data_IF_713153720406
#
_entry.id   IF_713153720406
#
_cell.length_a   1.000
_cell.length_b   1.000
_cell.length_c   1.000
_cell.angle_alpha   90.00
_cell.angle_beta   90.00
_cell.angle_gamma   90.00
#
_symmetry.space_group_name_H-M   'P 1'
#
loop_
_entity.id
_entity.type
_entity.pdbx_description
1 polymer ?
#
# COMPACT_ATOMS: atom_id res chain seq x y z
N UNK A 1 -9.06 -19.08 17.03
CA UNK A 1 -10.17 -19.12 18.59
C UNK A 1 -10.19 -17.29 18.73
N UNK A 2 -11.53 -17.20 18.98
CA UNK A 2 -11.92 -15.87 19.35
C UNK A 2 -10.38 -14.75 20.68
N UNK A 3 -10.21 -13.57 19.97
CA UNK A 3 -9.20 -12.79 19.96
C UNK A 3 -10.33 -11.67 20.68
N UNK A 4 -10.24 -10.80 21.66
CA UNK A 4 -10.79 -9.43 21.93
C UNK A 4 -9.79 -8.35 22.28
N UNK A 5 -9.78 -7.49 21.97
CA UNK A 5 -9.08 -6.23 22.32
C UNK A 5 -10.29 -5.16 22.85
N UNK A 6 -9.46 -4.67 24.04
CA UNK A 6 -10.83 -3.11 24.02
C UNK A 6 -9.74 -1.83 24.14
N UNK A 7 -10.33 -0.69 23.82
CA UNK A 7 -9.50 0.34 23.46
C UNK A 7 -10.67 1.41 23.99
N UNK A 8 -9.63 2.20 24.65
CA UNK A 8 -10.37 3.41 25.23
C UNK A 8 -9.67 5.02 24.52
N UNK A 9 -11.16 5.86 23.99
CA UNK A 9 -10.76 7.06 23.18
C UNK A 9 -12.09 7.98 23.47
N UNK A 10 -11.86 9.16 23.36
CA UNK A 10 -12.91 10.30 23.71
C UNK A 10 -13.67 10.00 23.11
N UNK A 11 -14.62 9.50 22.27
CA UNK A 11 -15.79 8.84 21.33
C UNK A 11 -15.61 7.64 21.02
N UNK A 12 -17.03 6.97 21.42
CA UNK A 12 -17.27 5.47 20.98
C UNK A 12 -16.13 5.26 19.14
N UNK A 13 -16.90 6.04 18.60
CA UNK A 13 -16.26 5.68 16.88
C UNK A 13 -14.88 5.69 16.71
N UNK A 14 -14.01 6.57 17.64
CA UNK A 14 -12.70 6.89 18.04
C UNK A 14 -11.97 5.51 18.23
N UNK A 15 -12.83 4.94 19.65
CA UNK A 15 -12.50 4.04 20.03
C UNK A 15 -12.56 2.32 18.84
N UNK A 16 -13.78 2.52 18.15
CA UNK A 16 -13.81 1.12 16.91
C UNK A 16 -12.82 1.49 15.91
N UNK A 17 -12.25 2.80 16.01
CA UNK A 17 -11.40 2.89 14.45
C UNK A 17 -9.87 2.47 15.15
N UNK A 18 -9.88 2.60 16.25
CA UNK A 18 -8.31 2.67 16.34
C UNK A 18 -8.31 1.30 16.93
N UNK A 19 -9.36 0.38 17.49
CA UNK A 19 -9.40 -1.15 17.36
C UNK A 19 -9.32 -1.85 16.34
N UNK A 20 -9.86 -1.28 15.33
CA UNK A 20 -9.91 -1.99 13.75
C UNK A 20 -8.53 -1.91 12.86
N UNK A 21 -7.99 -0.82 13.37
CA UNK A 21 -6.69 -0.26 12.87
C UNK A 21 -5.80 -1.18 13.21
N UNK A 22 -5.89 -1.20 14.34
CA UNK A 22 -4.59 -2.42 15.53
C UNK A 22 -4.62 -3.47 14.97
N UNK A 23 -6.01 -4.68 14.73
CA UNK A 23 -6.56 -5.25 14.28
C UNK A 23 -5.95 -5.66 12.72
N UNK A 24 -6.20 -4.53 11.66
CA UNK A 24 -6.26 -4.50 10.07
C UNK A 24 -7.35 -5.35 9.77
N UNK A 25 -8.39 -5.03 10.68
CA UNK A 25 -10.12 -5.64 9.94
C UNK A 25 -11.50 -5.08 9.45
N UNK A 26 -11.69 -4.91 8.95
CA UNK A 26 -13.19 -4.54 8.74
C UNK A 26 -14.39 -4.49 10.13
N UNK A 27 -15.21 -3.55 9.89
CA UNK A 27 -16.37 -3.46 11.33
C UNK A 27 -17.42 -4.69 10.65
N UNK A 28 -16.92 -4.90 9.40
CA UNK A 28 -18.58 -6.30 9.27
C UNK A 28 -17.69 -7.45 9.84
N UNK A 29 -16.46 -7.58 10.07
CA UNK A 29 -15.66 -8.92 10.32
C UNK A 29 -15.38 -9.25 11.64
N UNK A 30 -15.90 -8.41 12.76
CA UNK A 30 -15.90 -7.97 13.98
C UNK A 30 -17.07 -7.76 14.68
N UNK A 31 -16.98 -8.08 15.94
CA UNK A 31 -18.62 -7.80 17.24
C UNK A 31 -17.97 -6.82 17.93
N UNK A 32 -18.43 -5.91 18.08
CA UNK A 32 -18.32 -4.83 18.54
C UNK A 32 -19.03 -4.72 20.06
N UNK A 33 -18.27 -4.39 21.32
CA UNK A 33 -18.99 -4.59 22.56
C UNK A 33 -18.76 -3.05 23.04
N UNK A 34 -19.91 -1.92 23.74
CA UNK A 34 -19.78 -0.78 24.12
C UNK A 34 -19.76 -1.35 25.55
N UNK A 35 -18.46 -0.84 26.47
CA UNK A 35 -18.17 -1.09 27.47
C UNK A 35 -18.66 0.05 28.60
N UNK A 36 -18.41 1.24 27.96
CA UNK A 36 -18.75 2.56 28.52
C UNK A 36 -18.83 3.70 27.35
N UNK A 37 -20.15 4.32 27.53
CA UNK A 37 -20.24 5.21 26.52
C UNK A 37 -19.53 6.60 27.23
N UNK A 38 -19.06 7.10 26.31
CA UNK A 38 -18.75 8.82 26.01
C UNK A 38 -20.02 9.62 26.93
N UNK A 39 -19.15 10.40 27.75
CA UNK A 39 -20.04 11.30 28.79
C UNK A 39 -19.61 12.61 28.54
N UNK A 40 -20.12 13.71 27.95
CA UNK A 40 -19.92 14.62 28.11
C UNK A 40 -20.65 15.25 28.91
N UNK A 41 -20.15 15.89 30.33
CA UNK A 41 -20.68 16.93 31.63
C UNK A 41 -21.21 18.44 31.16
N UNK A 42 -22.86 18.12 31.27
CA UNK A 42 -23.22 19.12 31.42
C UNK A 42 -22.44 21.05 31.30
N UNK A 43 -22.13 21.81 30.72
CA UNK A 43 -21.23 22.76 30.66
C UNK A 43 -19.91 22.74 30.52
N UNK A 44 -19.38 21.42 30.39
CA UNK A 44 -17.86 21.63 29.95
C UNK A 44 -17.01 21.61 30.89
N UNK A 45 -17.64 22.10 32.27
CA UNK A 45 -16.91 21.93 33.86
C UNK A 45 -16.52 20.52 34.87
N UNK A 46 -17.27 19.92 34.65
CA UNK A 46 -17.22 18.62 35.34
C UNK A 46 -17.29 17.19 34.15
N UNK A 47 -16.49 16.73 34.35
CA UNK A 47 -16.08 15.19 33.93
C UNK A 47 -16.57 15.04 32.42
N UNK A 48 -15.45 14.70 31.84
CA UNK A 48 -15.50 14.22 30.55
C UNK A 48 -15.01 12.44 30.79
N UNK A 49 -15.54 11.49 30.66
CA UNK A 49 -15.47 9.79 30.94
C UNK A 49 -15.04 9.49 29.13
N UNK A 50 -14.18 9.01 28.88
CA UNK A 50 -13.96 8.48 27.80
C UNK A 50 -14.94 7.22 27.62
N UNK A 51 -15.29 6.66 25.93
CA UNK A 51 -15.62 5.74 25.83
C UNK A 51 -14.58 4.24 26.30
N UNK A 52 -15.22 3.32 26.00
CA UNK A 52 -14.36 1.93 26.29
C UNK A 52 -15.28 1.18 25.39
N UNK A 53 -14.36 0.35 24.57
CA UNK A 53 -14.98 -0.67 23.76
C UNK A 53 -14.26 -1.50 23.00
N UNK A 54 -14.92 -2.76 22.77
CA UNK A 54 -14.17 -4.03 23.03
C UNK A 54 -14.81 -5.02 21.31
N UNK A 55 -13.61 -4.81 21.38
CA UNK A 55 -13.87 -5.52 19.64
C UNK A 55 -13.05 -6.95 19.69
N UNK A 56 -13.70 -7.75 19.17
CA UNK A 56 -14.21 -9.50 19.72
C UNK A 56 -13.72 -9.84 17.80
N UNK A 57 -13.06 -10.78 17.68
CA UNK A 57 -12.70 -10.54 16.50
C UNK A 57 -12.16 -12.34 16.12
N UNK A 58 -12.28 -13.24 14.74
CA UNK A 58 -11.87 -14.30 14.85
C UNK A 58 -10.50 -13.94 14.20
N UNK A 59 -10.00 -14.77 14.92
CA UNK A 59 -8.43 -14.93 13.85
C UNK A 59 -7.89 -16.00 12.86
N UNK A 60 -8.52 -15.94 11.21
CA UNK A 60 -8.13 -16.61 10.82
C UNK A 60 -6.88 -16.45 10.24
N UNK A 61 -5.79 -17.47 10.37
CA UNK A 61 -4.39 -17.15 10.07
C UNK A 61 -4.00 -17.04 8.45
N UNK A 62 -5.12 -16.99 7.48
CA UNK A 62 -4.70 -17.02 6.41
C UNK A 62 -5.12 -15.91 5.72
N UNK A 63 -5.91 -15.06 6.69
CA UNK A 63 -6.03 -13.34 6.07
C UNK A 63 -5.03 -12.67 6.50
N UNK A 64 -4.00 -13.18 7.52
CA UNK A 64 -2.93 -12.24 8.25
C UNK A 64 -1.80 -12.42 6.91
N UNK A 65 -2.05 -13.32 6.36
CA UNK A 65 -0.80 -13.82 6.05
C UNK A 65 -1.37 -12.89 4.47
N UNK A 66 -2.48 -13.23 3.79
CA UNK A 66 -2.54 -12.30 2.56
C UNK A 66 -2.56 -10.70 2.69
N UNK A 67 -2.33 -9.88 4.03
CA UNK A 67 -2.44 -8.99 4.09
C UNK A 67 -0.46 -8.57 4.22
N UNK A 68 -0.10 -9.52 4.86
CA UNK A 68 1.43 -9.62 4.90
C UNK A 68 1.77 -9.35 3.45
N UNK A 69 1.67 -10.21 2.69
CA UNK A 69 1.87 -10.49 1.29
C UNK A 69 1.77 -9.03 0.37
N UNK A 70 0.17 -8.35 0.85
CA UNK A 70 -0.20 -7.41 -0.08
C UNK A 70 0.80 -6.29 0.27
N UNK A 71 1.34 -5.71 1.69
CA UNK A 71 2.21 -4.48 2.10
C UNK A 71 3.74 -4.80 1.56
N UNK A 72 4.19 -6.39 1.76
CA UNK A 72 5.45 -7.01 0.73
C UNK A 72 5.76 -6.23 -0.65
N UNK A 73 4.48 -6.37 -1.21
CA UNK A 73 4.51 -6.38 -3.01
C UNK A 73 4.31 -4.88 -3.56
N UNK A 74 3.84 -4.02 -2.17
CA UNK A 74 3.57 -2.48 -2.73
C UNK A 74 5.20 -1.64 -2.48
N UNK A 75 5.60 -2.70 -1.52
CA UNK A 75 7.09 -2.15 -1.18
C UNK A 75 8.43 -2.59 -2.61
N UNK A 76 7.97 -3.61 -2.74
CA UNK A 76 8.78 -4.59 -3.53
C UNK A 76 9.01 -3.84 -5.15
N UNK A 77 7.51 -3.48 -5.81
CA UNK A 77 7.16 -2.71 -6.89
C UNK A 77 8.12 -1.49 -6.36
N UNK A 78 7.58 -0.60 -5.35
CA UNK A 78 8.47 0.87 -5.54
C UNK A 78 9.34 0.82 -5.37
N UNK A 79 10.48 -0.33 -5.43
CA UNK A 79 12.17 -0.34 -4.86
C UNK A 79 12.60 -0.78 -6.20
N UNK A 80 11.79 -1.41 -6.71
CA UNK A 80 12.20 -2.49 -8.12
C UNK A 80 12.11 -0.90 -9.52
N UNK A 81 11.18 -0.44 -8.87
CA UNK A 81 10.54 1.11 -9.73
C UNK A 81 12.28 2.39 -9.47
N UNK A 82 12.57 1.98 -9.02
CA UNK A 82 13.73 3.06 -8.66
C UNK A 82 15.07 2.24 -8.39
N UNK A 83 15.27 0.87 -8.88
CA UNK A 83 16.08 0.03 -8.89
C UNK A 83 16.77 0.26 -10.66
N UNK A 84 15.66 -0.16 -11.31
CA UNK A 84 15.25 -0.13 -12.83
C UNK A 84 15.25 1.00 -13.12
N UNK A 85 16.16 1.77 -13.47
CA UNK A 85 16.32 2.63 -14.61
C UNK A 85 15.91 3.03 -15.24
N UNK A 86 15.04 1.68 -15.90
CA UNK A 86 14.72 1.38 -17.98
C UNK A 86 14.92 2.25 -18.80
N UNK A 87 14.35 3.92 -18.47
CA UNK A 87 14.41 4.74 -19.47
C UNK A 87 15.72 4.93 -19.53
N UNK A 88 16.77 5.17 -18.22
CA UNK A 88 17.90 5.70 -18.84
C UNK A 88 18.75 4.58 -19.26
N UNK A 89 18.55 3.24 -19.11
CA UNK A 89 19.34 2.13 -20.19
C UNK A 89 18.60 2.13 -21.42
N UNK A 90 17.50 2.36 -22.18
CA UNK A 90 16.72 2.13 -23.35
C UNK A 90 17.22 3.87 -23.87
N UNK A 91 17.17 5.10 -23.16
CA UNK A 91 18.27 6.37 -24.31
C UNK A 91 19.37 5.74 -24.42
N UNK A 92 20.00 5.19 -23.40
CA UNK A 92 21.77 4.67 -23.76
C UNK A 92 21.81 3.95 -24.80
N UNK A 93 21.13 2.78 -24.84
CA UNK A 93 20.97 1.62 -25.92
C UNK A 93 20.71 2.73 -26.93
N UNK A 94 19.61 3.01 -27.43
CA UNK A 94 19.31 4.19 -28.64
C UNK A 94 20.33 4.84 -29.13
N UNK A 95 21.13 5.37 -28.53
CA UNK A 95 21.94 6.59 -28.49
C UNK A 95 23.34 6.00 -28.94
N UNK A 96 23.54 4.63 -28.42
CA UNK A 96 24.79 3.35 -28.92
C UNK A 96 24.19 2.88 -30.52
N UNK A 97 22.90 2.47 -30.89
CA UNK A 97 22.87 2.58 -31.87
C UNK A 97 22.69 3.21 -33.16
N UNK A 98 22.40 4.64 -32.56
CA UNK A 98 22.37 5.62 -33.65
C UNK A 98 23.87 5.87 -33.74
N UNK A 99 24.88 6.04 -32.89
CA UNK A 99 26.20 6.26 -32.95
C UNK A 99 26.78 5.08 -34.24
N UNK A 100 26.02 3.71 -34.13
CA UNK A 100 26.38 2.54 -35.15
C UNK A 100 25.92 2.78 -36.53
N UNK A 101 24.75 3.37 -36.49
CA UNK A 101 24.16 3.47 -37.50
C UNK A 101 24.75 4.64 -38.61
N UNK A 102 25.15 5.78 -37.90
CA UNK A 102 25.78 6.79 -38.52
C UNK A 102 27.26 6.48 -39.04
N UNK A 103 27.87 5.49 -38.72
CA UNK A 103 29.10 4.82 -39.09
C UNK A 103 29.42 3.74 -40.14
N UNK A 104 27.35 3.29 -40.26
CA UNK A 104 27.50 2.23 -41.28
C UNK A 104 27.02 3.02 -42.30
N UNK A 105 26.07 4.37 -42.38
CA UNK A 105 25.62 4.73 -43.16
C UNK A 105 26.04 5.10 -44.68
N UNK A 106 27.70 5.78 -44.38
CA UNK A 106 28.57 5.75 -45.89
C UNK A 106 28.74 4.54 -46.45
N UNK A 107 28.47 3.51 -46.55
CA UNK A 107 28.36 1.79 -46.90
C UNK A 107 26.57 1.27 -47.29
N UNK A 108 25.61 2.01 -46.95
CA UNK A 108 24.13 1.59 -46.62
C UNK A 108 24.01 1.61 -48.11
N UNK A 109 24.55 3.16 -48.82
CA UNK A 109 23.63 3.53 -50.13
C UNK A 109 24.12 2.35 -51.49
N UNK A 110 25.36 1.69 -51.18
CA UNK A 110 25.68 0.99 -52.20
C UNK A 110 25.27 -0.16 -52.81
N UNK A 111 23.71 -0.74 -51.63
CA UNK A 111 23.02 -2.05 -51.38
C UNK A 111 21.99 -1.64 -52.89
N UNK A 112 21.81 -0.31 -51.93
CA UNK A 112 20.23 -0.07 -53.39
C UNK A 112 20.64 -0.19 -54.83
N UNK A 113 21.79 0.51 -55.30
CA UNK A 113 22.45 0.83 -56.21
C UNK A 113 22.47 -0.48 -57.15
N UNK A 114 22.90 -1.60 -55.99
CA UNK A 114 23.07 -3.32 -56.76
C UNK A 114 21.71 -3.57 -57.23
N UNK A 115 20.69 -3.46 -57.23
CA UNK A 115 19.81 -4.08 -57.60
C UNK A 115 19.03 -3.33 -58.82
N UNK A 116 19.42 -2.39 -59.50
CA UNK A 116 18.68 -1.71 -61.07
C UNK A 116 19.63 -1.85 -61.90
N UNK A 117 20.82 -2.46 -61.79
CA UNK A 117 21.79 -2.80 -63.13
C UNK A 117 22.68 -3.83 -63.10
#
# INVERSE_FOLDING_TARGET
>A
MKRSIVKTAKTKDEAIKEALKEINKSIDEVEIDVLEEESTGFLGLIGQKDAVVKVSYQEDINEGIDSLIKEIEEDTKKDLEKEFDVKKYQKKFKKKIEKILKKVSPWNLNWKMKKSL
#
